data_IF_979746967862
#
_entry.id   IF_979746967862
#
_cell.length_a   1.000
_cell.length_b   1.000
_cell.length_c   1.000
_cell.angle_alpha   90.00
_cell.angle_beta   90.00
_cell.angle_gamma   90.00
#
_symmetry.space_group_name_H-M   'P 1'
#
loop_
_entity.id
_entity.type
_entity.pdbx_description
1 polymer ?
#
# COMPACT_ATOMS: atom_id res chain seq x y z
N UNK A 1 -33.53 7.66 12.59
CA UNK A 1 -33.00 8.61 13.73
C UNK A 1 -32.05 7.65 14.23
N UNK A 2 -30.91 8.64 14.40
CA UNK A 2 -30.01 8.42 15.07
C UNK A 2 -29.63 8.26 16.19
N UNK A 3 -29.47 7.31 16.98
CA UNK A 3 -29.00 7.07 18.45
C UNK A 3 -27.92 8.28 18.81
N UNK A 4 -28.47 9.06 19.73
CA UNK A 4 -27.22 10.23 20.24
C UNK A 4 -25.76 9.72 20.75
N UNK A 5 -24.82 11.02 19.72
CA UNK A 5 -23.76 11.15 20.03
C UNK A 5 -23.10 10.99 21.12
N UNK A 6 -22.59 9.65 21.66
CA UNK A 6 -21.83 9.71 22.53
C UNK A 6 -20.26 9.91 22.10
N UNK A 7 -19.03 10.88 22.56
CA UNK A 7 -17.77 11.17 21.96
C UNK A 7 -16.87 9.68 21.70
N UNK A 8 -17.41 8.66 22.24
CA UNK A 8 -16.17 7.54 22.46
C UNK A 8 -16.84 6.59 21.45
N UNK A 9 -17.75 7.00 20.97
CA UNK A 9 -18.97 5.75 19.82
C UNK A 9 -18.19 5.81 18.34
N UNK A 10 -17.77 4.85 17.73
CA UNK A 10 -16.63 5.07 16.71
C UNK A 10 -17.83 4.60 15.21
N UNK A 11 -19.17 4.38 15.82
CA UNK A 11 -20.14 3.69 14.88
C UNK A 11 -21.09 4.65 15.30
N UNK A 12 -21.86 4.58 14.08
CA UNK A 12 -23.11 5.25 13.78
C UNK A 12 -24.49 4.31 13.57
N UNK A 13 -25.40 3.92 14.45
CA UNK A 13 -26.51 3.21 14.67
C UNK A 13 -27.49 3.74 13.29
N UNK A 14 -28.11 3.29 12.93
CA UNK A 14 -28.97 4.22 11.93
C UNK A 14 -30.74 2.75 12.10
N UNK A 15 -31.45 3.16 12.58
CA UNK A 15 -32.40 3.08 13.60
C UNK A 15 -33.79 3.51 11.98
N UNK A 16 -33.94 1.60 11.87
CA UNK A 16 -35.24 1.58 10.27
C UNK A 16 -36.40 1.40 11.02
N UNK A 17 -37.34 1.77 11.04
CA UNK A 17 -38.63 1.18 11.53
C UNK A 17 -39.69 1.37 10.78
N UNK A 18 -40.47 0.71 10.71
CA UNK A 18 -42.03 0.03 9.83
C UNK A 18 -43.34 1.07 10.24
N UNK A 19 -43.31 1.77 10.30
CA UNK A 19 -43.91 3.04 10.34
C UNK A 19 -44.21 4.07 9.44
N UNK A 20 -43.59 3.89 8.31
CA UNK A 20 -44.19 5.33 7.34
C UNK A 20 -44.41 4.58 5.95
N UNK A 21 -45.21 5.59 6.08
CA UNK A 21 -46.26 4.90 4.41
C UNK A 21 -44.96 4.98 3.33
N UNK A 22 -45.68 4.25 2.16
CA UNK A 22 -44.73 4.15 1.04
C UNK A 22 -45.75 4.38 -0.40
N UNK A 23 -46.89 4.24 -0.29
CA UNK A 23 -47.87 4.35 -1.45
C UNK A 23 -48.80 5.42 -0.93
N UNK A 24 -49.11 6.03 -2.34
CA UNK A 24 -49.86 7.01 -2.32
C UNK A 24 -51.53 6.30 -1.67
N UNK A 25 -51.74 5.38 -1.61
CA UNK A 25 -52.81 4.34 -1.40
C UNK A 25 -53.04 4.28 0.62
N UNK A 26 -51.74 4.05 0.79
CA UNK A 26 -51.50 4.09 2.13
C UNK A 26 -51.93 5.42 2.70
N UNK A 27 -51.33 6.58 2.39
CA UNK A 27 -51.09 7.65 2.87
C UNK A 27 -52.92 8.11 2.58
N UNK A 28 -53.75 7.79 1.66
CA UNK A 28 -54.71 7.91 1.71
C UNK A 28 -55.69 7.55 2.75
N UNK A 29 -55.02 6.22 3.14
CA UNK A 29 -56.17 5.83 4.33
C UNK A 29 -56.06 6.14 5.48
N UNK A 30 -55.05 7.49 6.24
CA UNK A 30 -54.67 7.61 6.85
C UNK A 30 -56.47 8.86 7.55
N UNK A 31 -56.78 8.52 8.87
CA UNK A 31 -57.64 9.26 9.62
C UNK A 31 -57.80 9.95 9.96
N UNK A 32 -58.29 11.26 9.18
CA UNK A 32 -58.04 12.53 9.56
C UNK A 32 -58.91 13.20 10.88
N UNK A 33 -60.22 12.68 10.57
CA UNK A 33 -61.17 12.66 11.34
C UNK A 33 -62.25 11.33 12.33
N UNK A 34 -62.63 11.44 13.23
CA UNK A 34 -63.29 10.02 13.49
C UNK A 34 -65.13 10.70 14.45
N UNK A 35 -65.86 10.37 13.21
CA UNK A 35 -66.88 11.36 14.04
C UNK A 35 -68.12 9.91 15.37
N UNK A 36 -68.97 10.46 16.21
CA UNK A 36 -69.26 9.28 17.46
C UNK A 36 -70.43 8.43 16.34
N UNK A 37 -70.45 9.20 14.98
CA UNK A 37 -71.67 8.24 14.36
C UNK A 37 -70.57 7.09 13.82
N UNK A 38 -70.08 6.73 13.83
CA UNK A 38 -68.72 5.72 13.30
C UNK A 38 -68.45 6.30 11.64
N UNK A 39 -68.33 7.56 12.05
CA UNK A 39 -68.30 7.87 10.07
C UNK A 39 -66.42 8.23 10.00
N UNK A 40 -65.58 8.21 9.15
CA UNK A 40 -64.71 8.62 9.19
C UNK A 40 -64.07 8.97 7.92
N UNK A 41 -63.39 10.52 8.20
CA UNK A 41 -62.90 11.82 6.89
C UNK A 41 -61.53 11.05 7.10
N UNK A 42 -60.96 10.55 5.72
CA UNK A 42 -59.61 9.89 5.48
C UNK A 42 -58.91 11.02 4.21
N UNK A 43 -57.52 11.00 4.31
CA UNK A 43 -56.96 11.70 3.73
C UNK A 43 -57.72 11.92 2.21
N UNK A 44 -57.61 10.71 1.25
CA UNK A 44 -58.10 10.43 0.37
C UNK A 44 -59.42 10.82 -0.23
N UNK A 45 -60.25 11.59 0.65
CA UNK A 45 -61.69 11.94 0.62
C UNK A 45 -61.49 13.82 0.77
N UNK A 46 -60.33 14.61 1.00
CA UNK A 46 -59.88 15.56 0.77
C UNK A 46 -58.98 16.36 -0.09
N UNK A 47 -57.87 15.21 -0.18
CA UNK A 47 -56.60 15.57 -1.31
C UNK A 47 -56.70 14.60 -2.69
N UNK A 48 -55.75 15.06 -3.28
CA UNK A 48 -55.33 14.23 -4.41
C UNK A 48 -53.87 13.77 -4.11
N UNK A 49 -53.08 12.24 -3.87
CA UNK A 49 -52.50 12.36 -3.24
C UNK A 49 -51.83 11.41 -4.45
N UNK A 50 -50.69 12.12 -5.13
CA UNK A 50 -49.12 11.47 -5.88
C UNK A 50 -48.33 10.99 -5.46
N UNK A 51 -47.40 10.48 -5.93
CA UNK A 51 -45.78 9.94 -5.94
C UNK A 51 -45.16 10.62 -6.78
N UNK A 52 -44.92 11.80 -5.94
CA UNK A 52 -43.63 12.68 -7.48
C UNK A 52 -42.08 12.82 -6.67
N UNK A 53 -41.78 13.74 -7.07
CA UNK A 53 -40.32 14.05 -7.19
C UNK A 53 -40.05 15.09 -5.43
N UNK A 54 -38.90 14.46 -4.53
CA UNK A 54 -39.00 15.55 -3.60
C UNK A 54 -38.68 17.06 -4.01
N UNK A 55 -37.96 17.02 -5.29
CA UNK A 55 -37.74 18.89 -5.94
C UNK A 55 -37.82 18.38 -7.40
N UNK A 56 -38.27 19.47 -7.80
CA UNK A 56 -38.04 19.73 -9.16
C UNK A 56 -37.37 20.70 -9.51
N UNK A 57 -36.75 20.85 -8.75
CA UNK A 57 -35.53 22.41 -8.70
C UNK A 57 -34.45 21.91 -10.01
N UNK A 58 -34.18 20.95 -9.58
CA UNK A 58 -32.49 20.16 -10.72
C UNK A 58 -33.35 19.49 -11.67
N UNK A 59 -32.41 19.44 -13.15
CA UNK A 59 -32.42 18.73 -14.15
C UNK A 59 -31.50 18.32 -14.67
N UNK A 60 -31.30 16.93 -14.74
CA UNK A 60 -30.44 16.34 -15.08
C UNK A 60 -30.23 15.84 -16.45
N UNK A 61 -28.89 16.20 -17.19
CA UNK A 61 -28.99 15.79 -18.53
C UNK A 61 -27.88 15.15 -18.75
N UNK A 62 -27.60 13.97 -19.40
CA UNK A 62 -26.68 13.23 -20.11
C UNK A 62 -26.13 13.22 -21.28
N UNK A 63 -25.15 13.82 -21.65
CA UNK A 63 -25.05 14.05 -23.31
C UNK A 63 -25.87 14.92 -24.32
N UNK A 64 -26.40 15.92 -23.44
CA UNK A 64 -27.76 16.66 -23.98
C UNK A 64 -28.69 15.86 -23.98
N UNK A 65 -29.26 14.47 -23.16
CA UNK A 65 -30.26 13.97 -23.28
C UNK A 65 -30.92 14.12 -21.45
N UNK A 66 -32.16 14.27 -21.66
CA UNK A 66 -32.99 14.62 -19.97
C UNK A 66 -32.27 13.06 -19.76
N UNK A 67 -32.28 12.63 -18.26
CA UNK A 67 -31.57 12.10 -17.67
C UNK A 67 -31.94 12.04 -15.72
N UNK A 68 -31.92 11.20 -15.33
CA UNK A 68 -31.96 11.14 -13.82
C UNK A 68 -30.41 10.48 -13.35
N UNK A 69 -29.81 10.91 -12.43
CA UNK A 69 -29.13 10.61 -11.89
C UNK A 69 -28.88 9.88 -10.57
N UNK A 70 -28.53 8.39 -10.25
CA UNK A 70 -28.35 7.57 -9.48
C UNK A 70 -27.34 7.23 -8.94
N UNK A 71 -27.52 7.56 -7.55
CA UNK A 71 -25.50 7.25 -6.68
C UNK A 71 -25.91 5.97 -6.06
N UNK A 72 -24.90 5.62 -5.98
CA UNK A 72 -24.59 4.30 -5.34
C UNK A 72 -24.14 4.37 -4.37
N UNK A 73 -24.01 3.83 -3.23
CA UNK A 73 -22.91 3.96 -2.22
C UNK A 73 -22.58 2.57 -1.27
N UNK A 74 -21.06 2.10 -1.36
CA UNK A 74 -20.84 0.85 -0.40
C UNK A 74 -21.15 0.95 1.04
N UNK A 75 -21.30 0.25 1.81
CA UNK A 75 -21.23 0.19 3.09
C UNK A 75 -19.73 -0.35 3.75
N UNK A 76 -19.49 0.29 4.62
CA UNK A 76 -18.05 0.49 5.25
C UNK A 76 -18.31 -1.20 5.25
N UNK A 77 -16.56 -1.64 4.57
CA UNK A 77 -16.13 -2.91 4.94
C UNK A 77 -16.53 -3.58 3.64
N UNK A 78 -17.15 -3.68 2.87
CA UNK A 78 -17.14 -4.18 1.78
C UNK A 78 -16.37 -4.08 0.39
N UNK A 79 -16.15 -5.08 -0.53
CA UNK A 79 -15.01 -4.73 -1.35
C UNK A 79 -15.92 -3.83 -2.60
N UNK A 80 -15.05 -3.08 -2.57
CA UNK A 80 -15.57 -1.94 -3.82
C UNK A 80 -15.77 -2.54 -5.03
N UNK A 81 -14.69 -3.24 -5.43
CA UNK A 81 -14.64 -3.86 -6.76
C UNK A 81 -15.42 -4.84 -7.05
N UNK A 82 -16.35 -5.85 -5.80
CA UNK A 82 -17.09 -6.74 -6.21
C UNK A 82 -18.44 -5.98 -5.91
N UNK A 83 -18.89 -4.68 -5.17
CA UNK A 83 -20.12 -4.36 -5.18
C UNK A 83 -20.30 -3.50 -7.10
N UNK A 84 -19.40 -2.92 -7.15
CA UNK A 84 -19.30 -2.33 -8.70
C UNK A 84 -19.59 -3.31 -9.67
N UNK A 85 -18.93 -4.39 -9.94
CA UNK A 85 -18.75 -5.56 -10.61
C UNK A 85 -20.50 -6.73 -10.12
N UNK A 86 -21.00 -6.61 -9.00
CA UNK A 86 -22.50 -7.03 -9.14
C UNK A 86 -23.67 -6.04 -9.51
N UNK A 87 -23.48 -4.82 -9.56
CA UNK A 87 -24.25 -3.17 -9.78
C UNK A 87 -24.06 -3.34 -11.23
N UNK A 88 -23.20 -3.60 -11.77
CA UNK A 88 -22.36 -3.68 -13.24
C UNK A 88 -23.51 -4.85 -14.35
N UNK A 89 -23.26 -5.62 -13.56
CA UNK A 89 -24.08 -7.12 -13.84
C UNK A 89 -25.42 -7.09 -13.62
N UNK A 90 -25.99 -6.71 -12.79
CA UNK A 90 -27.82 -6.09 -12.56
C UNK A 90 -27.66 -4.91 -14.16
N UNK A 91 -27.23 -4.12 -13.83
CA UNK A 91 -27.30 -3.01 -14.61
C UNK A 91 -27.75 -3.54 -16.23
N UNK A 92 -27.08 -4.45 -16.36
CA UNK A 92 -26.66 -5.28 -17.96
C UNK A 92 -28.50 -6.27 -17.55
N UNK A 93 -28.71 -6.58 -16.65
CA UNK A 93 -29.98 -7.40 -16.86
C UNK A 93 -31.11 -6.10 -16.71
N UNK A 94 -31.03 -5.22 -15.91
CA UNK A 94 -32.31 -4.22 -16.24
C UNK A 94 -32.11 -3.71 -17.65
N UNK A 95 -30.84 -3.02 -18.22
CA UNK A 95 -30.97 -3.05 -19.60
C UNK A 95 -31.80 -3.33 -21.01
N UNK A 96 -32.12 -4.57 -20.35
CA UNK A 96 -33.15 -5.43 -20.86
C UNK A 96 -34.01 -5.40 -21.12
N UNK A 97 -34.78 -5.27 -19.45
CA UNK A 97 -36.19 -4.89 -18.98
C UNK A 97 -36.35 -3.40 -19.21
N UNK A 98 -35.99 -2.49 -19.55
CA UNK A 98 -36.23 -0.86 -20.02
C UNK A 98 -36.81 -1.17 -20.74
N UNK A 99 -38.24 0.03 -20.81
CA UNK A 99 -38.72 0.52 -21.89
C UNK A 99 -38.50 0.88 -22.91
N UNK A 100 -38.77 0.99 -24.54
CA UNK A 100 -38.01 1.69 -25.30
C UNK A 100 -37.57 2.89 -25.00
N UNK A 101 -36.44 3.61 -24.88
CA UNK A 101 -36.23 5.04 -25.39
C UNK A 101 -35.38 5.36 -23.84
N UNK A 102 -35.38 4.54 -22.94
CA UNK A 102 -34.47 4.35 -21.95
C UNK A 102 -33.47 3.80 -22.01
N UNK A 103 -32.55 4.04 -21.80
CA UNK A 103 -30.70 3.61 -21.59
C UNK A 103 -30.32 4.09 -20.52
N UNK A 104 -29.57 2.83 -19.83
CA UNK A 104 -28.90 3.17 -18.67
C UNK A 104 -26.99 3.55 -19.29
N UNK A 105 -26.61 4.78 -19.04
CA UNK A 105 -25.50 5.39 -19.03
C UNK A 105 -24.31 5.68 -17.47
N UNK A 106 -23.31 4.52 -17.75
CA UNK A 106 -22.43 4.66 -16.58
C UNK A 106 -21.68 6.50 -17.08
N UNK A 107 -21.83 6.92 -15.61
CA UNK A 107 -20.87 8.27 -16.32
C UNK A 107 -19.77 8.16 -15.33
N UNK A 108 -19.76 7.55 -14.19
CA UNK A 108 -18.56 7.64 -13.61
C UNK A 108 -18.68 5.86 -12.91
N UNK A 109 -17.44 5.35 -13.27
CA UNK A 109 -17.07 4.09 -12.48
C UNK A 109 -15.82 4.22 -11.26
N UNK A 110 -15.88 4.43 -10.03
CA UNK A 110 -14.69 4.44 -9.45
C UNK A 110 -13.98 2.83 -9.66
N UNK A 111 -14.50 1.74 -10.02
CA UNK A 111 -13.47 1.33 -10.32
C UNK A 111 -12.68 1.21 -11.41
N UNK A 112 -12.84 2.41 -12.66
CA UNK A 112 -11.84 2.28 -13.54
C UNK A 112 -10.80 3.15 -13.03
N UNK A 113 -10.94 3.42 -12.32
CA UNK A 113 -9.68 4.16 -11.48
C UNK A 113 -8.95 3.51 -10.45
N UNK A 114 -9.61 2.67 -9.98
CA UNK A 114 -9.01 1.74 -8.98
C UNK A 114 -8.26 0.34 -9.76
N UNK A 115 -8.75 0.34 -11.24
CA UNK A 115 -7.99 -0.80 -11.54
C UNK A 115 -6.79 -0.10 -12.58
N UNK A 116 -7.03 0.84 -13.15
CA UNK A 116 -6.00 1.72 -13.71
C UNK A 116 -4.83 1.89 -12.62
N UNK A 117 -4.86 2.43 -11.28
CA UNK A 117 -4.34 2.61 -10.44
C UNK A 117 -3.30 1.12 -9.74
N UNK A 118 -4.15 0.05 -9.78
CA UNK A 118 -3.88 -1.24 -8.83
C UNK A 118 -2.86 -1.83 -10.34
N UNK A 119 -3.06 -1.60 -12.07
CA UNK A 119 -1.96 -1.69 -12.57
C UNK A 119 -1.28 -0.96 -12.67
N UNK A 120 -1.29 -0.30 -12.18
CA UNK A 120 0.56 1.16 -12.22
C UNK A 120 0.85 0.86 -11.52
N UNK A 121 0.38 0.13 -10.19
CA UNK A 121 1.44 -0.40 -8.44
C UNK A 121 1.70 -1.43 -8.89
N UNK A 122 1.32 -2.36 -9.74
CA UNK A 122 1.67 -3.71 -9.93
C UNK A 122 2.72 -3.86 -10.96
N UNK A 123 2.28 -2.79 -12.32
CA UNK A 123 3.86 -2.16 -12.94
C UNK A 123 4.90 -2.31 -12.04
N UNK A 124 4.87 -0.92 -11.22
CA UNK A 124 5.79 -0.62 -10.62
C UNK A 124 6.50 -1.73 -9.75
N UNK A 125 5.75 -2.03 -8.84
CA UNK A 125 6.59 -3.76 -8.14
C UNK A 125 7.43 -3.87 -8.82
N UNK A 126 6.89 -4.80 -10.31
CA UNK A 126 7.97 -5.14 -11.06
C UNK A 126 9.05 -4.48 -11.72
N UNK A 127 8.78 -3.20 -12.00
CA UNK A 127 9.89 -2.22 -12.56
C UNK A 127 11.13 -1.75 -10.98
N UNK A 128 10.56 -1.87 -9.57
CA UNK A 128 11.34 -1.92 -8.53
C UNK A 128 12.24 -3.29 -8.17
N UNK A 129 11.36 -4.49 -8.24
CA UNK A 129 11.93 -5.67 -8.54
C UNK A 129 13.28 -5.53 -9.51
N UNK A 130 12.92 -5.47 -10.82
CA UNK A 130 14.43 -5.42 -11.91
C UNK A 130 15.15 -4.35 -11.35
N UNK A 131 14.79 -3.24 -11.04
CA UNK A 131 16.18 -2.16 -10.80
C UNK A 131 16.82 -2.61 -9.34
N UNK A 132 16.23 -3.36 -8.84
CA UNK A 132 16.60 -3.71 -7.59
C UNK A 132 17.69 -4.72 -7.54
N UNK A 133 17.22 -5.59 -8.51
CA UNK A 133 18.26 -6.95 -9.26
C UNK A 133 19.60 -6.13 -10.06
N UNK A 134 19.20 -5.01 -10.76
CA UNK A 134 20.20 -4.62 -11.30
C UNK A 134 20.74 -3.83 -10.70
N UNK A 135 20.30 -2.90 -9.48
CA UNK A 135 21.96 -2.41 -8.72
C UNK A 135 22.13 -3.04 -8.12
N UNK A 136 21.70 -4.35 -7.19
CA UNK A 136 22.19 -5.37 -6.76
C UNK A 136 23.47 -6.49 -7.60
N UNK A 137 23.18 -6.42 -8.60
CA UNK A 137 24.23 -6.89 -9.85
C UNK A 137 25.48 -5.69 -9.88
N UNK A 138 25.25 -4.68 -10.23
CA UNK A 138 25.90 -3.31 -10.07
C UNK A 138 27.08 -3.85 -9.28
N UNK A 139 26.56 -3.36 -8.00
CA UNK A 139 27.24 -3.93 -6.99
C UNK A 139 28.14 -5.00 -6.06
N UNK A 140 26.97 -6.05 -6.10
CA UNK A 140 27.80 -7.49 -5.88
C UNK A 140 28.85 -7.69 -7.72
N UNK A 141 28.31 -7.63 -8.55
CA UNK A 141 29.50 -7.62 -9.44
C UNK A 141 29.31 -9.37 -10.14
N UNK A 142 28.45 -10.57 -9.22
CA UNK A 142 28.71 -11.35 -9.02
C UNK A 142 26.81 -12.04 -9.23
N UNK A 143 26.32 -13.26 -10.57
CA UNK A 143 25.30 -13.44 -10.71
C UNK A 143 24.74 -13.97 -9.40
N UNK A 144 25.75 -14.93 -8.77
CA UNK A 144 25.29 -15.93 -7.95
C UNK A 144 25.44 -15.42 -6.98
N UNK A 145 25.61 -14.26 -6.34
CA UNK A 145 25.63 -13.49 -5.75
C UNK A 145 24.24 -12.81 -5.57
N UNK A 146 23.91 -12.53 -6.65
CA UNK A 146 23.05 -11.13 -7.18
C UNK A 146 21.57 -12.18 -6.74
N UNK A 147 21.68 -13.29 -7.12
CA UNK A 147 20.48 -14.53 -7.28
C UNK A 147 19.74 -14.36 -5.94
N UNK A 148 20.78 -14.70 -4.72
CA UNK A 148 20.52 -15.06 -3.46
C UNK A 148 19.49 -13.78 -2.74
N UNK A 149 19.97 -12.24 -3.33
CA UNK A 149 18.50 -11.24 -3.05
C UNK A 149 17.79 -11.09 -3.67
N UNK A 150 17.61 -11.99 -4.93
CA UNK A 150 16.65 -11.89 -6.04
C UNK A 150 15.39 -13.24 -5.26
N UNK A 151 16.10 -13.91 -5.00
CA UNK A 151 15.19 -15.17 -4.30
C UNK A 151 14.47 -14.94 -2.71
N UNK A 152 15.24 -14.24 -2.21
CA UNK A 152 14.67 -13.68 -0.95
C UNK A 152 13.85 -12.63 -1.01
N UNK A 153 13.87 -11.97 -2.15
CA UNK A 153 12.48 -10.92 -2.57
C UNK A 153 11.30 -11.63 -2.89
N UNK A 154 11.43 -12.79 -3.71
CA UNK A 154 10.41 -13.09 -4.23
C UNK A 154 9.37 -13.90 -2.85
N UNK A 155 10.36 -14.88 -2.06
CA UNK A 155 9.97 -15.56 -1.01
C UNK A 155 9.15 -14.43 0.06
N UNK A 156 9.64 -13.82 0.09
CA UNK A 156 9.43 -12.55 1.07
C UNK A 156 7.96 -12.22 0.37
N UNK A 157 7.49 -11.56 -0.17
CA UNK A 157 6.62 -11.35 -1.36
C UNK A 157 5.75 -11.63 -0.94
N UNK A 158 5.73 -13.84 -1.51
CA UNK A 158 5.04 -14.58 -1.92
C UNK A 158 4.39 -14.84 -0.55
N UNK A 159 5.52 -15.01 0.45
CA UNK A 159 4.52 -14.86 1.90
C UNK A 159 3.82 -13.75 2.33
N UNK A 160 4.04 -12.99 2.18
CA UNK A 160 3.35 -11.91 2.62
C UNK A 160 2.16 -11.71 1.95
N UNK A 161 2.06 -11.36 0.93
CA UNK A 161 0.83 -11.75 -0.35
C UNK A 161 -0.18 -13.35 0.70
N UNK A 162 0.79 -14.56 0.94
CA UNK A 162 -0.14 -15.51 1.55
C UNK A 162 -0.34 -15.20 3.33
N UNK A 163 0.00 -14.38 3.66
CA UNK A 163 -0.23 -13.74 4.97
C UNK A 163 -1.83 -13.29 5.00
N UNK A 164 -1.31 -11.83 3.84
CA UNK A 164 -2.72 -11.30 3.73
C UNK A 164 -3.85 -11.88 3.25
N UNK A 165 -4.08 -13.05 2.41
CA UNK A 165 -4.77 -13.69 2.50
C UNK A 165 -5.36 -14.47 3.42
N UNK A 166 -4.39 -15.28 4.24
CA UNK A 166 -4.85 -15.63 5.65
C UNK A 166 -5.56 -15.28 6.87
N UNK A 167 -5.02 -13.32 6.77
CA UNK A 167 -5.78 -12.63 7.39
C UNK A 167 -6.96 -12.09 7.01
N UNK A 168 -7.57 -12.23 5.88
CA UNK A 168 -8.40 -11.66 5.74
C UNK A 168 -8.52 -10.47 4.65
N UNK A 169 -7.00 -9.70 4.80
CA UNK A 169 -7.20 -8.42 3.91
C UNK A 169 -6.92 -8.53 2.48
N UNK A 170 -7.89 -7.13 1.85
CA UNK A 170 -7.65 -7.44 0.56
C UNK A 170 -6.51 -6.92 0.03
N UNK A 171 -6.41 -7.46 -1.36
CA UNK A 171 -4.78 -6.61 -2.23
C UNK A 171 -5.87 -5.32 -2.60
N UNK A 172 -5.06 -3.90 -2.08
CA UNK A 172 -5.87 -2.53 -2.68
C UNK A 172 -4.27 -1.70 -2.71
N UNK A 173 -4.90 -0.51 -3.09
CA UNK A 173 -3.31 0.36 -3.31
C UNK A 173 -2.83 0.58 -2.20
N UNK A 174 -3.38 0.66 -0.86
CA UNK A 174 -2.17 0.64 0.27
C UNK A 174 -1.67 -0.52 0.58
N UNK A 175 -1.89 -1.66 0.36
CA UNK A 175 -1.15 -3.42 0.65
C UNK A 175 0.09 -2.82 -0.35
N UNK A 176 -0.55 -2.92 -1.82
CA UNK A 176 0.47 -2.88 -3.00
C UNK A 176 1.54 -1.55 -2.61
N UNK A 177 1.45 -0.47 -2.24
CA UNK A 177 2.63 0.31 -1.49
C UNK A 177 3.43 0.49 -0.87
N UNK A 178 2.25 -0.74 0.64
CA UNK A 178 3.40 -0.97 1.64
C UNK A 178 4.57 -2.15 0.72
N UNK A 179 4.07 -3.03 0.33
CA UNK A 179 4.92 -4.22 -0.97
C UNK A 179 5.68 -3.54 -1.24
N UNK A 180 5.48 -2.40 -2.06
CA UNK A 180 6.70 -1.47 -2.88
C UNK A 180 7.57 -0.93 -2.00
N UNK A 181 7.34 -0.60 -0.82
CA UNK A 181 8.39 0.30 0.49
C UNK A 181 8.93 -1.06 0.83
N UNK A 182 8.44 -2.30 0.94
CA UNK A 182 9.18 -3.52 1.79
C UNK A 182 10.22 -4.05 0.84
N UNK A 183 10.17 -3.62 -0.43
CA UNK A 183 11.24 -4.55 -1.68
C UNK A 183 12.17 -3.94 -1.05
N UNK A 184 12.47 -2.41 -0.78
CA UNK A 184 13.84 -1.84 -0.50
C UNK A 184 14.63 -2.75 0.74
N UNK A 185 13.69 -2.49 1.98
CA UNK A 185 13.81 -3.20 3.54
C UNK A 185 14.39 -4.77 3.36
N UNK A 186 13.35 -5.91 2.86
CA UNK A 186 13.42 -7.21 2.33
C UNK A 186 15.06 -7.23 1.53
N UNK A 187 15.70 -6.42 0.58
CA UNK A 187 16.77 -6.99 0.09
C UNK A 187 17.85 -6.74 0.92
N UNK A 188 17.78 -5.41 1.68
CA UNK A 188 19.24 -5.06 2.20
C UNK A 188 19.55 -5.99 3.73
N UNK A 189 18.39 -6.60 4.02
CA UNK A 189 18.53 -7.80 4.89
C UNK A 189 19.84 -8.96 4.21
N UNK A 190 18.84 -9.63 2.73
CA UNK A 190 19.59 -10.41 2.34
C UNK A 190 21.30 -10.08 1.79
N UNK A 191 21.24 -8.70 1.01
CA UNK A 191 22.43 -8.38 0.94
C UNK A 191 23.69 -7.95 1.76
N UNK A 192 23.09 -7.81 3.25
CA UNK A 192 23.60 -8.22 4.35
C UNK A 192 24.81 -9.03 4.53
N UNK A 193 23.90 -10.46 4.70
CA UNK A 193 24.50 -11.82 4.94
C UNK A 193 25.14 -12.03 3.64
N UNK A 194 24.73 -11.80 2.31
CA UNK A 194 25.79 -12.34 1.04
C UNK A 194 27.10 -11.71 1.56
N UNK A 195 27.34 -10.31 1.49
CA UNK A 195 28.04 -9.32 1.71
C UNK A 195 29.02 -9.78 3.29
N UNK A 196 28.69 -10.10 4.16
CA UNK A 196 29.43 -10.82 4.87
C UNK A 196 29.95 -12.00 4.66
N UNK A 197 29.19 -12.78 3.82
CA UNK A 197 29.94 -14.61 3.54
C UNK A 197 30.79 -13.81 2.08
N UNK A 198 30.90 -12.96 1.77
CA UNK A 198 31.93 -12.44 1.15
C UNK A 198 33.60 -11.94 1.54
N UNK A 199 32.95 -11.24 2.59
CA UNK A 199 34.05 -10.82 3.51
C UNK A 199 34.86 -11.83 3.93
N UNK A 200 34.19 -12.68 4.20
CA UNK A 200 34.91 -14.02 5.02
C UNK A 200 36.33 -14.94 3.71
N UNK A 201 35.32 -15.00 2.30
CA UNK A 201 36.52 -15.51 1.30
C UNK A 201 37.16 -14.15 0.97
N UNK A 202 37.60 -13.22 1.00
CA UNK A 202 38.11 -12.10 1.49
C UNK A 202 39.43 -12.22 1.99
N UNK A 203 39.04 -12.95 3.34
CA UNK A 203 39.85 -12.70 4.83
C UNK A 203 40.40 -14.52 4.68
N UNK A 204 40.32 -15.05 3.24
CA UNK A 204 40.72 -16.23 2.68
C UNK A 204 39.87 -17.47 3.05
N UNK A 205 38.58 -17.80 3.55
CA UNK A 205 38.00 -18.54 3.46
C UNK A 205 37.80 -19.30 1.88
N UNK A 206 38.16 -20.85 1.96
CA UNK A 206 37.88 -21.71 0.53
C UNK A 206 36.67 -22.20 0.73
N UNK A 207 35.83 -22.37 1.86
CA UNK A 207 34.52 -23.32 1.76
C UNK A 207 33.66 -22.18 2.40
N UNK A 208 32.34 -22.20 1.20
CA UNK A 208 31.41 -21.60 1.15
C UNK A 208 30.59 -21.50 2.58
N UNK A 209 30.28 -23.00 3.33
CA UNK A 209 30.15 -23.26 3.95
C UNK A 209 30.12 -22.91 5.70
N UNK A 210 31.82 -22.73 5.83
CA UNK A 210 32.56 -22.47 6.93
C UNK A 210 32.26 -21.14 6.89
N UNK A 211 32.69 -20.03 5.99
CA UNK A 211 32.66 -18.64 5.47
C UNK A 211 31.40 -18.44 6.00
N UNK A 212 30.57 -18.33 5.67
CA UNK A 212 28.71 -18.69 5.94
C UNK A 212 28.21 -18.64 7.77
N UNK A 213 28.96 -19.95 8.04
CA UNK A 213 29.19 -19.84 9.46
C UNK A 213 29.49 -19.17 10.06
N UNK A 214 30.62 -18.77 9.89
CA UNK A 214 31.42 -17.33 10.65
C UNK A 214 30.83 -16.44 10.65
N UNK A 215 30.49 -15.93 9.29
CA UNK A 215 29.31 -14.72 9.09
C UNK A 215 28.27 -14.47 9.81
N UNK A 216 27.62 -15.80 9.54
CA UNK A 216 25.88 -16.01 10.39
C UNK A 216 26.29 -15.20 11.94
N UNK A 217 27.63 -15.73 12.49
CA UNK A 217 28.18 -15.40 14.07
C UNK A 217 28.18 -14.20 14.02
N UNK A 218 28.78 -13.09 13.21
CA UNK A 218 28.69 -11.86 13.55
C UNK A 218 27.28 -10.88 13.34
N UNK A 219 26.51 -11.36 12.92
CA UNK A 219 25.64 -10.39 11.80
C UNK A 219 24.28 -10.91 12.32
N UNK A 220 24.03 -11.93 13.20
CA UNK A 220 22.21 -12.55 13.50
C UNK A 220 21.73 -11.35 13.76
N UNK A 221 22.87 -10.95 15.32
CA UNK A 221 21.90 -9.83 16.55
C UNK A 221 21.84 -8.80 16.03
N UNK A 222 22.83 -8.23 14.50
CA UNK A 222 22.02 -7.32 14.24
C UNK A 222 20.82 -7.14 13.18
N UNK A 223 20.78 -8.03 12.56
CA UNK A 223 19.55 -8.35 11.63
C UNK A 223 18.59 -8.52 12.65
N UNK A 224 18.32 -9.21 13.84
CA UNK A 224 17.22 -9.51 14.42
C UNK A 224 16.60 -8.01 15.20
N UNK A 225 18.06 -7.28 15.79
CA UNK A 225 17.49 -6.50 16.51
C UNK A 225 16.91 -5.11 15.54
N UNK A 226 17.35 -4.96 14.20
CA UNK A 226 16.93 -4.11 13.09
C UNK A 226 15.96 -4.36 12.97
N UNK A 227 15.62 -5.55 12.84
CA UNK A 227 14.14 -6.20 12.21
C UNK A 227 13.02 -5.61 13.55
N UNK A 228 13.19 -6.36 14.54
CA UNK A 228 12.30 -5.64 15.89
C UNK A 228 12.59 -4.33 15.68
N UNK A 229 13.50 -3.46 15.80
CA UNK A 229 12.97 -1.99 15.81
C UNK A 229 12.24 -1.53 14.80
N UNK A 230 11.89 -2.27 13.30
CA UNK A 230 11.82 -1.90 12.05
C UNK A 230 10.19 -1.79 12.46
N UNK A 231 9.57 -3.18 12.60
CA UNK A 231 8.42 -3.88 13.20
C UNK A 231 8.03 -3.00 14.26
N UNK A 232 8.82 -2.68 15.12
CA UNK A 232 8.22 -1.53 16.67
C UNK A 232 7.83 0.08 16.16
N UNK A 233 8.40 0.40 14.74
CA UNK A 233 7.63 1.39 14.24
C UNK A 233 6.36 1.28 13.71
N UNK A 234 6.31 0.09 13.13
CA UNK A 234 4.69 0.17 12.47
C UNK A 234 3.94 -0.46 13.37
N UNK A 235 4.13 -1.02 14.34
CA UNK A 235 3.01 -1.55 15.94
C UNK A 235 2.00 -0.24 15.86
N UNK A 236 2.62 0.74 16.21
CA UNK A 236 1.44 2.19 16.83
C UNK A 236 0.63 2.24 15.36
N UNK A 237 1.37 2.22 14.26
CA UNK A 237 0.82 2.55 13.31
C UNK A 237 -0.57 1.86 13.13
N UNK A 238 0.02 0.74 13.01
CA UNK A 238 -1.19 -0.14 12.89
C UNK A 238 -2.62 -0.42 14.28
N UNK A 239 -2.11 0.34 15.33
CA UNK A 239 -3.18 0.10 15.95
C UNK A 239 -3.58 1.67 16.56
N UNK A 240 -3.87 2.17 15.34
CA UNK A 240 -4.49 3.59 14.77
C UNK A 240 -5.97 3.36 14.53
N UNK A 241 -6.89 4.17 15.61
CA UNK A 241 -8.35 4.10 15.47
C UNK A 241 -8.85 5.10 14.35
N UNK A 242 -10.08 5.03 14.39
CA UNK A 242 -11.14 6.09 13.25
C UNK A 242 -10.81 5.42 11.84
N UNK A 243 -11.10 6.60 11.03
CA UNK A 243 -11.60 6.25 9.53
C UNK A 243 -10.01 6.01 9.05
N UNK A 244 -9.05 6.66 9.67
CA UNK A 244 -7.66 6.51 8.82
C UNK A 244 -6.95 5.74 8.97
N UNK A 245 -7.42 5.00 10.18
CA UNK A 245 -7.18 3.92 11.17
C UNK A 245 -7.05 2.58 10.16
N UNK A 246 -8.29 2.45 9.50
CA UNK A 246 -8.66 1.25 8.71
C UNK A 246 -7.06 1.22 7.58
N UNK A 247 -7.06 2.29 7.17
CA UNK A 247 -5.90 2.38 5.91
C UNK A 247 -4.47 2.05 6.74
N UNK A 248 -4.24 2.41 7.72
CA UNK A 248 -2.51 2.72 7.91
C UNK A 248 -2.68 1.06 8.99
N UNK A 249 -3.84 0.47 9.22
CA UNK A 249 -3.59 -0.84 9.90
C UNK A 249 -2.99 -1.83 8.93
N UNK A 250 -3.70 -1.87 7.70
CA UNK A 250 -3.73 -2.70 6.65
C UNK A 250 -1.94 -2.22 6.21
N UNK A 251 -1.83 -1.00 6.20
CA UNK A 251 -0.07 -1.02 5.67
C UNK A 251 0.66 -0.97 6.66
N UNK A 252 0.43 -1.11 7.94
CA UNK A 252 1.46 -1.15 8.87
C UNK A 252 1.78 -2.66 8.75
N UNK A 253 0.70 -3.25 9.30
CA UNK A 253 0.63 -4.66 9.20
C UNK A 253 1.12 -5.03 8.31
N UNK A 254 1.03 -4.83 6.45
CA UNK A 254 1.65 -5.20 5.87
C UNK A 254 3.33 -5.17 5.60
N UNK A 255 3.48 -3.93 5.97
CA UNK A 255 4.69 -3.84 6.15
C UNK A 255 5.72 -4.40 7.33
N UNK A 256 4.86 -4.58 8.53
CA UNK A 256 5.70 -5.60 9.61
C UNK A 256 5.80 -6.93 9.12
N UNK A 257 4.83 -7.90 8.72
CA UNK A 257 4.93 -8.70 8.00
C UNK A 257 6.09 -8.74 7.01
N UNK A 258 5.97 -8.41 5.58
CA UNK A 258 7.06 -8.30 5.10
C UNK A 258 8.68 -8.28 5.49
N UNK A 259 8.52 -7.35 6.76
CA UNK A 259 9.83 -6.87 6.98
C UNK A 259 10.06 -7.97 8.03
N UNK A 260 9.11 -8.66 8.89
CA UNK A 260 9.35 -9.94 9.47
C UNK A 260 9.72 -11.31 9.05
N UNK A 261 9.26 -11.53 7.79
CA UNK A 261 9.41 -12.68 6.53
C UNK A 261 10.53 -12.21 6.23
N UNK A 262 11.41 -10.96 5.71
CA UNK A 262 12.65 -10.64 5.43
C UNK A 262 13.98 -11.45 6.55
N UNK A 263 13.70 -11.16 7.47
CA UNK A 263 14.71 -11.54 8.92
C UNK A 263 14.93 -12.95 8.92
N UNK A 264 13.39 -13.81 8.78
CA UNK A 264 13.54 -14.93 8.75
C UNK A 264 14.22 -15.60 7.37
N UNK A 265 14.27 -15.05 6.18
CA UNK A 265 14.70 -15.46 5.31
C UNK A 265 15.84 -14.93 5.39
N UNK A 266 16.66 -14.15 5.84
CA UNK A 266 17.98 -13.66 5.94
C UNK A 266 18.69 -14.63 7.20
N UNK A 267 18.18 -15.24 8.33
CA UNK A 267 18.70 -16.14 8.75
C UNK A 267 18.31 -17.36 8.55
N UNK A 268 17.46 -18.07 7.56
CA UNK A 268 17.38 -19.07 6.96
C UNK A 268 17.53 -19.53 5.66
N UNK A 269 17.10 -18.66 4.94
CA UNK A 269 17.16 -18.91 3.35
C UNK A 269 18.37 -18.22 2.63
N UNK A 270 18.73 -17.83 2.95
CA UNK A 270 19.71 -16.43 2.76
C UNK A 270 21.50 -17.25 2.62
N UNK A 271 21.73 -17.99 3.79
CA UNK A 271 22.47 -18.60 4.35
C UNK A 271 22.89 -19.56 3.95
N UNK A 272 21.64 -20.29 3.39
CA UNK A 272 21.92 -21.79 2.97
C UNK A 272 22.18 -21.49 1.25
N UNK A 273 21.72 -20.76 0.57
CA UNK A 273 21.82 -20.59 -0.49
C UNK A 273 23.74 -19.77 -0.62
N UNK A 274 23.63 -19.20 0.43
CA UNK A 274 25.14 -18.50 0.14
C UNK A 274 26.31 -19.65 0.57
N UNK A 275 25.91 -20.73 1.47
CA UNK A 275 26.58 -22.15 1.41
C UNK A 275 26.53 -22.80 0.57
N UNK A 276 25.55 -22.93 -0.21
CA UNK A 276 25.61 -23.79 -1.25
C UNK A 276 25.52 -23.17 -2.70
N UNK A 277 25.93 -21.92 -3.17
CA UNK A 277 25.77 -21.44 -4.45
C UNK A 277 27.39 -20.51 -4.39
N UNK A 278 27.76 -20.10 -3.36
CA UNK A 278 28.75 -19.07 -3.46
C UNK A 278 30.20 -19.59 -3.38
N UNK A 279 30.84 -18.79 -4.30
CA UNK A 279 32.28 -19.64 -4.03
C UNK A 279 33.26 -18.33 -4.48
N UNK A 280 34.38 -18.66 -3.89
CA UNK A 280 35.35 -17.79 -3.81
C UNK A 280 35.81 -17.34 -5.19
N UNK A 281 36.40 -15.92 -5.09
CA UNK A 281 36.66 -15.27 -7.10
C UNK A 281 37.76 -15.53 -7.12
N UNK A 282 39.10 -16.22 -6.18
CA UNK A 282 40.27 -16.77 -6.48
C UNK A 282 39.82 -17.93 -6.72
N UNK A 283 40.59 -18.45 -8.02
CA UNK A 283 40.87 -20.09 -8.86
C UNK A 283 42.16 -20.47 -7.75
N UNK A 284 42.12 -21.51 -7.43
CA UNK A 284 43.24 -22.39 -6.59
C UNK A 284 44.62 -22.05 -6.59
N UNK A 285 44.89 -21.11 -7.77
CA UNK A 285 46.09 -20.66 -8.31
C UNK A 285 46.15 -18.86 -7.68
N UNK A 286 44.92 -18.03 -7.14
CA UNK A 286 45.19 -16.90 -7.20
C UNK A 286 44.68 -16.01 -7.82
N UNK A 287 44.93 -16.03 -9.32
CA UNK A 287 44.23 -15.40 -10.36
C UNK A 287 43.19 -15.22 -10.50
N UNK A 288 42.52 -13.83 -10.94
CA UNK A 288 40.71 -13.64 -11.47
C UNK A 288 41.57 -14.41 -12.94
N UNK A 289 40.31 -15.35 -13.25
CA UNK A 289 39.93 -15.14 -14.73
C UNK A 289 39.90 -14.26 -15.52
N UNK A 290 40.93 -13.68 -16.92
CA UNK A 290 40.86 -12.04 -17.52
C UNK A 290 39.27 -12.26 -18.11
N UNK A 291 38.47 -12.17 -18.12
CA UNK A 291 36.77 -11.83 -18.58
C UNK A 291 36.79 -10.33 -18.78
N UNK A 292 35.72 -10.18 -19.68
CA UNK A 292 35.10 -9.00 -19.91
C UNK A 292 34.43 -8.50 -18.12
N UNK A 293 33.92 -9.08 -17.56
CA UNK A 293 33.16 -9.17 -15.92
C UNK A 293 34.70 -8.72 -14.82
N UNK A 294 35.86 -9.26 -15.15
CA UNK A 294 36.88 -9.03 -14.17
C UNK A 294 37.68 -7.54 -14.76
N UNK A 295 37.49 -7.41 -15.86
CA UNK A 295 37.72 -5.76 -16.58
C UNK A 295 36.58 -4.81 -16.25
N UNK A 296 35.73 -4.90 -15.76
CA UNK A 296 34.58 -4.35 -15.54
C UNK A 296 34.76 -4.10 -13.98
N UNK A 297 34.99 -5.05 -12.89
CA UNK A 297 34.98 -5.39 -11.89
C UNK A 297 36.00 -4.34 -10.76
N UNK A 298 37.13 -4.69 -12.45
CA UNK A 298 38.57 -3.94 -11.86
C UNK A 298 38.07 -2.18 -11.70
N UNK A 299 37.77 -1.63 -12.73
CA UNK A 299 37.24 -0.88 -13.21
C UNK A 299 36.25 0.27 -12.34
N UNK A 300 35.47 -0.60 -12.11
CA UNK A 300 34.15 -0.19 -10.56
C UNK A 300 34.84 -0.34 -9.50
N UNK A 301 35.79 -1.14 -9.20
CA UNK A 301 36.30 -1.03 -7.70
C UNK A 301 37.19 0.08 -7.45
N UNK A 302 37.90 0.59 -8.56
CA UNK A 302 39.32 1.66 -8.69
C UNK A 302 38.07 2.86 -8.60
N UNK A 303 37.15 3.24 -9.13
CA UNK A 303 36.68 4.08 -8.78
C UNK A 303 35.75 4.51 -7.88
N UNK A 304 35.23 3.20 -7.18
CA UNK A 304 34.34 3.29 -5.87
C UNK A 304 35.42 3.58 -4.75
N UNK A 305 36.63 2.52 -5.13
CA UNK A 305 37.59 2.87 -4.23
C UNK A 305 38.12 4.51 -4.15
N UNK A 306 38.18 4.87 -4.99
CA UNK A 306 38.37 6.76 -5.12
C UNK A 306 37.26 7.52 -4.14
N UNK A 307 36.00 7.08 -4.48
CA UNK A 307 34.95 7.40 -3.88
C UNK A 307 35.03 7.13 -2.48
N UNK A 308 35.37 5.73 -2.17
CA UNK A 308 35.46 5.76 -0.26
C UNK A 308 36.41 6.35 -0.04
N UNK A 309 37.70 6.77 -0.54
CA UNK A 309 38.67 7.60 -0.17
C UNK A 309 38.45 8.79 0.33
N UNK A 310 37.30 9.46 -0.86
CA UNK A 310 36.97 10.66 -0.58
C UNK A 310 36.06 10.92 0.77
N UNK A 311 35.43 9.88 1.11
CA UNK A 311 34.23 9.69 1.89
C UNK A 311 35.14 9.74 3.24
N UNK A 312 35.91 8.74 3.41
CA UNK A 312 37.07 8.89 4.80
C UNK A 312 37.69 9.97 4.69
N UNK A 313 37.89 11.06 4.07
CA UNK A 313 38.28 12.11 4.46
C UNK A 313 37.34 13.36 4.87
N UNK A 314 35.67 12.95 4.23
CA UNK A 314 35.03 13.90 4.89
C UNK A 314 34.63 13.32 6.58
N UNK A 315 34.83 11.67 6.85
CA UNK A 315 34.09 11.61 7.94
C UNK A 315 35.30 12.09 9.03
N UNK A 316 36.58 12.10 8.41
CA UNK A 316 37.77 12.62 9.14
C UNK A 316 37.36 13.54 9.42
N UNK A 317 37.45 14.91 8.42
CA UNK A 317 37.07 16.19 8.57
C UNK A 317 35.86 16.62 9.72
N UNK A 318 34.59 15.92 10.07
CA UNK A 318 33.65 15.54 11.13
C UNK A 318 34.07 15.44 12.49
N UNK A 319 35.20 14.19 12.12
CA UNK A 319 35.43 13.79 13.48
C UNK A 319 36.56 14.66 14.13
N UNK A 320 37.25 15.56 13.21
CA UNK A 320 38.37 16.27 13.73
C UNK A 320 37.97 17.79 14.10
N UNK A 321 36.79 18.15 13.83
CA UNK A 321 36.13 19.48 14.27
C UNK A 321 34.82 19.08 14.90
N UNK A 322 34.81 19.03 16.11
CA UNK A 322 33.34 18.48 16.86
C UNK A 322 32.12 19.73 16.23
N UNK A 323 32.68 20.82 16.21
CA UNK A 323 31.30 21.88 16.10
C UNK A 323 30.67 21.66 14.55
N UNK A 324 31.40 21.51 13.16
CA UNK A 324 31.08 21.01 12.46
C UNK A 324 29.81 19.78 12.80
N UNK A 325 30.22 18.88 12.88
CA UNK A 325 28.95 17.95 13.41
C UNK A 325 27.63 18.77 14.27
N UNK A 326 28.05 19.26 15.23
CA UNK A 326 27.16 20.14 16.20
C UNK A 326 26.10 20.71 15.44
N UNK A 327 27.12 21.88 14.10
CA UNK A 327 26.37 22.84 13.51
C UNK A 327 25.78 22.19 12.15
N UNK A 328 25.71 21.10 12.19
CA UNK A 328 25.13 20.38 10.46
C UNK A 328 23.82 19.93 11.53
N UNK A 329 23.93 19.26 12.69
CA UNK A 329 22.73 18.57 13.11
C UNK A 329 21.84 19.52 13.85
N UNK A 330 22.19 21.07 14.00
CA UNK A 330 21.88 22.29 14.72
C UNK A 330 20.65 22.88 13.29
N UNK A 331 21.51 22.99 12.24
CA UNK A 331 20.76 23.18 10.84
C UNK A 331 19.52 22.14 10.55
N UNK A 332 20.04 20.76 10.24
CA UNK A 332 19.00 20.30 9.88
C UNK A 332 17.49 20.32 11.48
N UNK A 333 17.76 20.25 12.20
CA UNK A 333 16.57 20.37 13.24
C UNK A 333 15.93 21.78 12.92
N UNK A 334 16.93 22.52 12.60
CA UNK A 334 16.33 24.68 12.04
C UNK A 334 15.29 24.19 10.96
N UNK A 335 15.93 23.73 9.67
CA UNK A 335 15.47 23.30 8.64
C UNK A 335 14.29 22.37 8.80
N UNK A 336 14.46 21.23 9.82
CA UNK A 336 13.37 20.47 10.02
C UNK A 336 12.17 21.02 10.64
N UNK A 337 12.33 22.25 12.07
CA UNK A 337 11.29 23.09 12.11
C UNK A 337 10.67 24.18 11.18
N UNK A 338 11.77 24.41 10.69
CA UNK A 338 11.00 25.68 9.43
C UNK A 338 9.94 24.57 8.82
N UNK A 339 10.36 23.54 7.86
CA UNK A 339 9.46 22.84 7.10
C UNK A 339 8.02 22.48 7.64
N UNK A 340 8.26 22.12 9.17
CA UNK A 340 7.20 21.48 10.00
C UNK A 340 6.13 22.30 9.97
N UNK A 341 6.30 23.65 9.69
CA UNK A 341 5.84 25.29 10.16
C UNK A 341 4.91 25.65 9.03
N UNK A 342 6.13 24.89 7.89
CA UNK A 342 5.60 26.01 6.36
C UNK A 342 4.71 24.85 5.53
N UNK A 343 5.12 23.98 5.83
CA UNK A 343 4.32 22.58 4.79
C UNK A 343 2.67 22.74 5.32
N UNK A 344 1.85 22.93 4.27
CA UNK A 344 0.13 22.43 4.33
C UNK A 344 0.23 21.16 4.49
N UNK A 345 -0.32 20.67 5.88
CA UNK A 345 -1.01 19.41 5.97
C UNK A 345 -2.38 18.98 5.76
N UNK A 346 -2.38 17.55 4.75
CA UNK A 346 -3.21 17.29 3.78
C UNK A 346 -3.24 15.57 4.68
N UNK A 347 -4.44 15.10 5.16
CA UNK A 347 -4.92 13.48 4.78
C UNK A 347 -4.23 12.59 3.52
N UNK A 348 -4.72 12.88 2.48
CA UNK A 348 -4.37 12.66 1.15
C UNK A 348 -4.34 13.56 0.19
N UNK A 349 -3.14 13.18 -0.83
CA UNK A 349 -3.02 14.50 -1.82
C UNK A 349 -3.85 14.58 -2.81
N UNK A 350 -4.55 15.62 -3.30
CA UNK A 350 -5.00 15.88 -4.02
C UNK A 350 -4.79 14.74 -5.44
N UNK A 351 -5.73 14.30 -6.00
CA UNK A 351 -5.74 13.11 -6.71
C UNK A 351 -6.48 13.82 -8.29
N UNK A 352 -5.91 13.68 -9.38
CA UNK A 352 -6.75 13.95 -10.54
C UNK A 352 -7.37 13.02 -11.23
N UNK A 353 -8.54 12.93 -10.78
CA UNK A 353 -9.89 11.27 -11.36
C UNK A 353 -10.40 11.92 -12.90
N UNK A 354 -10.04 12.77 -13.31
CA UNK A 354 -10.17 13.15 -15.01
C UNK A 354 -11.21 13.74 -14.58
N UNK A 355 -12.32 14.52 -13.55
CA UNK A 355 -13.01 14.53 -13.67
C UNK A 355 -13.23 16.47 -13.07
N UNK A 356 -14.02 17.30 -13.61
CA UNK A 356 -14.09 18.94 -13.41
C UNK A 356 -16.16 18.43 -13.38
N UNK A 357 -15.74 18.97 -12.34
CA UNK A 357 -17.10 19.38 -11.11
C UNK A 357 -17.06 21.22 -11.81
N UNK A 358 -18.05 21.66 -12.12
CA UNK A 358 -18.47 22.98 -12.32
C UNK A 358 -19.98 23.48 -11.23
N UNK A 359 -20.17 23.94 -10.39
CA UNK A 359 -20.98 24.40 -10.32
C UNK A 359 -21.17 25.97 -10.45
N UNK A 360 -22.11 25.88 -10.79
CA UNK A 360 -22.71 27.59 -11.51
C UNK A 360 -24.26 28.32 -10.71
#
# INVERSE_FOLDING_TARGET
GTLGENSQNTFQYTMKYRGRHQTPEEFGEIVLLSKPDGTLLRLKDIADIELGSESYAYKGYTNGHPGVSTMIFQTAGSNATQVVNDVNALLDELQAELPKGIAIAHLQSVNDFLYASMKEVVKTLFEAILLVILVVYVFLQDIRSTLIPTVSILVALVGTFGFLAFAGFSINLLTLFALVLAIGTVVDDAIIVVEAVQARFDAGYKSSYMATIDAMSGITSAIVTSTLVFMAVFIPVAMMGGTSGVFYTQFGITMAVAVGLSAVNALTLSPALCAMILKPYLDENGEMRDNFAARFRKAFNTAFGALVNKYKHGVMLFIKHKWLMWSTLGLTIAALVLLMNTTKTGLVPDEDQGTIMVNV
#
